data_IF_842583145398
#
_entry.id   IF_842583145398
#
_cell.length_a   1.000
_cell.length_b   1.000
_cell.length_c   1.000
_cell.angle_alpha   90.00
_cell.angle_beta   90.00
_cell.angle_gamma   90.00
#
_symmetry.space_group_name_H-M   'P 1'
#
loop_
_entity.id
_entity.type
_entity.pdbx_description
1 polymer ?
#
# COMPACT_ATOMS: atom_id res chain seq x y z
N UNK A 1 7.02 58.35 -37.27
CA UNK A 1 6.31 57.80 -36.13
C UNK A 1 6.21 55.97 -36.68
N UNK A 2 7.10 55.57 -34.95
CA UNK A 2 6.96 54.19 -35.15
C UNK A 2 6.36 53.18 -34.99
N UNK A 3 6.14 52.37 -35.90
CA UNK A 3 5.44 51.33 -36.57
C UNK A 3 6.32 49.73 -35.38
N UNK A 4 5.22 49.72 -34.78
CA UNK A 4 5.33 48.15 -33.85
C UNK A 4 5.04 47.22 -34.31
N UNK A 5 5.90 46.13 -34.40
CA UNK A 5 5.60 44.92 -34.72
C UNK A 5 5.07 43.98 -33.55
N UNK A 6 4.00 43.01 -34.14
CA UNK A 6 3.29 42.39 -33.02
C UNK A 6 4.05 41.00 -32.67
N UNK A 7 4.55 40.88 -31.20
CA UNK A 7 5.61 39.57 -30.88
C UNK A 7 4.41 38.62 -30.58
N UNK A 8 4.40 37.91 -31.34
CA UNK A 8 3.51 36.35 -31.15
C UNK A 8 4.25 35.47 -30.23
N UNK A 9 3.47 35.22 -29.29
CA UNK A 9 3.68 34.10 -28.05
C UNK A 9 3.55 33.01 -28.54
N UNK A 10 4.88 32.28 -28.94
CA UNK A 10 5.09 30.72 -29.39
C UNK A 10 4.61 29.92 -28.22
N UNK A 11 3.87 29.34 -27.61
CA UNK A 11 3.25 28.90 -26.29
C UNK A 11 3.34 27.33 -26.76
N UNK A 12 4.57 26.87 -26.43
CA UNK A 12 5.11 25.56 -26.60
C UNK A 12 4.10 24.48 -25.82
N UNK A 13 3.52 24.46 -26.40
CA UNK A 13 2.52 22.75 -26.13
C UNK A 13 3.64 21.30 -26.14
N UNK A 14 3.70 21.24 -24.75
CA UNK A 14 5.05 19.85 -24.61
C UNK A 14 3.79 18.88 -25.19
N UNK A 15 3.64 18.20 -26.15
CA UNK A 15 2.82 17.52 -26.18
C UNK A 15 3.52 16.15 -25.60
N UNK A 16 3.26 15.98 -23.81
CA UNK A 16 3.88 14.44 -23.74
C UNK A 16 2.71 13.48 -24.84
N UNK A 17 3.73 12.46 -25.34
CA UNK A 17 3.41 11.55 -26.09
C UNK A 17 2.41 10.81 -25.39
N UNK A 18 1.48 10.03 -25.44
CA UNK A 18 0.62 9.19 -24.48
C UNK A 18 1.42 7.74 -25.35
N UNK A 19 2.53 7.39 -24.86
CA UNK A 19 3.16 6.50 -24.60
C UNK A 19 2.05 5.34 -24.08
N UNK A 20 1.72 4.58 -24.43
CA UNK A 20 0.92 3.63 -23.21
C UNK A 20 1.72 3.06 -22.82
N UNK A 21 1.65 3.18 -21.65
CA UNK A 21 2.87 2.49 -20.28
C UNK A 21 2.44 0.99 -20.83
N UNK A 22 3.80 0.61 -21.44
CA UNK A 22 3.85 -1.37 -21.62
C UNK A 22 3.30 -1.90 -20.37
N UNK A 23 2.21 -2.78 -20.97
CA UNK A 23 1.90 -3.64 -20.00
C UNK A 23 2.98 -4.64 -18.72
N UNK A 24 2.46 -4.13 -17.60
CA UNK A 24 3.75 -4.85 -16.77
C UNK A 24 4.38 -6.29 -16.83
N UNK A 25 5.79 -5.97 -17.05
CA UNK A 25 6.46 -7.43 -17.32
C UNK A 25 7.52 -8.06 -16.39
N UNK A 26 7.43 -9.33 -15.70
CA UNK A 26 8.68 -9.45 -15.18
C UNK A 26 9.99 -9.89 -15.66
N UNK A 27 10.72 -8.85 -15.36
CA UNK A 27 12.14 -8.33 -16.24
C UNK A 27 13.19 -9.51 -14.68
N UNK A 28 14.49 -9.64 -15.51
CA UNK A 28 15.58 -9.89 -13.97
C UNK A 28 16.19 -8.60 -13.58
N UNK A 29 15.80 -8.83 -12.40
CA UNK A 29 16.51 -7.78 -11.31
C UNK A 29 17.67 -7.14 -11.76
N UNK A 30 17.68 -5.41 -12.17
CA UNK A 30 18.63 -4.98 -12.95
C UNK A 30 18.51 -3.48 -12.27
N UNK A 31 19.23 -2.32 -12.02
CA UNK A 31 19.44 -1.31 -11.40
C UNK A 31 19.36 -1.55 -9.84
N UNK A 32 18.86 -2.30 -9.25
CA UNK A 32 18.73 -2.82 -7.58
C UNK A 32 19.26 -2.01 -6.50
N UNK A 33 19.04 -1.62 -5.98
CA UNK A 33 19.76 -1.26 -4.82
C UNK A 33 21.03 -2.34 -4.52
N UNK A 34 22.11 -2.14 -3.87
CA UNK A 34 22.99 -2.80 -3.65
C UNK A 34 22.91 -4.13 -2.56
N UNK A 35 23.52 -5.34 -3.46
CA UNK A 35 22.78 -6.43 -2.90
C UNK A 35 21.63 -7.12 -2.51
N UNK A 36 20.57 -6.84 -3.76
CA UNK A 36 19.74 -7.33 -3.79
C UNK A 36 19.47 -8.21 -4.94
N UNK A 37 20.50 -8.17 -5.96
CA UNK A 37 20.22 -9.02 -7.15
C UNK A 37 21.66 -10.35 -6.37
N UNK A 38 21.82 -10.10 -5.51
CA UNK A 38 22.38 -11.65 -4.46
C UNK A 38 21.15 -12.29 -4.16
N UNK A 39 19.65 -11.87 -3.74
CA UNK A 39 18.63 -12.39 -3.39
C UNK A 39 17.56 -12.40 -4.06
N UNK A 40 17.04 -11.61 -4.87
CA UNK A 40 15.89 -11.11 -5.97
C UNK A 40 16.64 -11.41 -7.27
N UNK A 41 15.78 -12.25 -8.12
CA UNK A 41 16.42 -12.50 -9.38
C UNK A 41 15.76 -11.87 -10.57
N UNK A 42 14.32 -11.03 -9.55
CA UNK A 42 13.04 -10.70 -10.51
C UNK A 42 12.35 -9.84 -10.02
N UNK A 43 12.02 -8.78 -10.88
CA UNK A 43 11.75 -7.42 -10.60
C UNK A 43 10.55 -7.12 -11.65
N UNK A 44 9.63 -6.31 -11.43
CA UNK A 44 8.88 -5.32 -12.10
C UNK A 44 8.48 -3.70 -11.12
N UNK A 45 8.17 -2.60 -12.04
CA UNK A 45 8.44 -2.03 -11.61
C UNK A 45 7.32 -0.72 -12.28
N UNK A 46 6.37 -0.36 -10.87
CA UNK A 46 5.59 0.57 -11.39
C UNK A 46 4.86 1.72 -10.63
N UNK A 47 5.39 3.15 -11.77
CA UNK A 47 5.36 4.57 -11.38
C UNK A 47 6.89 4.48 -10.21
N UNK A 48 7.60 3.88 -10.89
CA UNK A 48 8.97 4.19 -10.03
C UNK A 48 8.97 3.42 -9.12
N UNK A 49 8.03 2.44 -8.60
CA UNK A 49 8.44 2.01 -7.14
C UNK A 49 8.55 0.01 -7.70
N UNK A 50 9.49 -0.40 -7.19
CA UNK A 50 10.02 -1.54 -7.50
C UNK A 50 9.39 -2.71 -6.73
N UNK A 51 9.09 -3.75 -7.36
CA UNK A 51 8.39 -5.52 -6.56
C UNK A 51 9.82 -6.18 -7.06
N UNK A 52 11.01 -6.43 -5.50
CA UNK A 52 11.59 -7.14 -6.42
C UNK A 52 11.33 -8.99 -5.68
N UNK A 53 11.53 -9.97 -6.53
CA UNK A 53 11.31 -11.23 -6.18
C UNK A 53 12.23 -12.29 -6.20
N UNK A 54 12.13 -13.47 -5.63
CA UNK A 54 13.05 -14.31 -5.50
C UNK A 54 12.68 -15.32 -6.75
N UNK A 55 13.77 -16.16 -6.95
CA UNK A 55 13.87 -16.85 -8.22
C UNK A 55 12.36 -17.88 -8.29
N UNK A 56 12.20 -18.21 -7.34
CA UNK A 56 11.21 -19.05 -6.95
C UNK A 56 9.40 -18.59 -7.05
N UNK A 57 9.22 -17.21 -6.57
CA UNK A 57 7.92 -16.03 -6.74
C UNK A 57 7.38 -16.67 -8.26
N UNK A 58 5.95 -17.08 -8.44
CA UNK A 58 5.68 -17.26 -10.12
C UNK A 58 5.00 -15.67 -10.45
N UNK A 59 5.84 -15.54 -11.47
CA UNK A 59 5.61 -14.05 -12.21
C UNK A 59 3.94 -13.84 -11.97
N UNK A 60 2.76 -15.23 -11.90
CA UNK A 60 1.72 -14.48 -12.59
C UNK A 60 1.32 -14.19 -10.64
N UNK A 61 1.83 -13.98 -9.44
CA UNK A 61 1.55 -13.76 -8.38
C UNK A 61 2.44 -12.08 -8.21
N UNK A 62 3.84 -11.80 -8.84
CA UNK A 62 4.27 -11.03 -8.94
C UNK A 62 3.35 -10.01 -9.52
N UNK A 63 2.51 -10.14 -10.59
CA UNK A 63 2.29 -9.22 -11.82
C UNK A 63 0.36 -8.69 -11.17
N UNK A 64 0.32 -9.84 -10.52
CA UNK A 64 -0.80 -9.73 -9.81
C UNK A 64 -0.58 -8.43 -8.56
N UNK A 65 0.42 -8.31 -7.80
CA UNK A 65 0.90 -7.75 -6.82
C UNK A 65 0.85 -6.52 -7.44
N UNK A 66 1.58 -5.99 -8.78
CA UNK A 66 2.32 -5.00 -9.24
C UNK A 66 0.77 -4.32 -10.14
N UNK A 67 -0.18 -5.05 -10.45
CA UNK A 67 -1.55 -4.57 -10.65
C UNK A 67 -2.68 -4.02 -9.64
N UNK A 68 -2.61 -4.59 -8.28
CA UNK A 68 -2.66 -4.24 -7.05
C UNK A 68 -2.37 -2.74 -7.00
N UNK A 69 -1.25 -3.04 -7.08
CA UNK A 69 0.04 -1.77 -6.41
C UNK A 69 -0.11 -0.24 -7.19
N UNK A 70 -0.45 -0.70 -8.58
CA UNK A 70 -0.81 0.44 -10.27
C UNK A 70 -2.18 0.99 -9.34
N UNK A 71 -3.52 0.12 -9.41
CA UNK A 71 -4.58 0.17 -9.03
C UNK A 71 -5.05 1.11 -7.93
N UNK A 72 -4.10 1.18 -6.99
CA UNK A 72 -4.21 1.35 -5.86
C UNK A 72 -3.46 3.11 -5.71
N UNK A 73 -2.83 3.02 -6.79
CA UNK A 73 -2.26 4.60 -6.98
C UNK A 73 -2.85 5.41 -7.90
N UNK A 74 -3.64 4.41 -9.19
CA UNK A 74 -4.21 5.34 -9.75
C UNK A 74 -5.19 4.58 -9.89
N UNK A 75 -6.47 4.69 -9.26
CA UNK A 75 -7.72 3.89 -9.15
C UNK A 75 -8.77 4.17 -9.90
N UNK A 76 -8.60 5.61 -10.91
CA UNK A 76 -9.45 5.41 -12.31
C UNK A 76 -8.47 4.95 -13.56
N UNK A 77 -7.47 4.25 -13.56
CA UNK A 77 -7.41 3.68 -13.99
C UNK A 77 -6.44 4.42 -15.77
N UNK A 78 -6.44 5.82 -15.59
CA UNK A 78 -5.98 6.57 -16.72
C UNK A 78 -4.66 7.19 -16.83
N UNK A 79 -3.76 6.30 -16.23
CA UNK A 79 -2.43 5.92 -16.28
C UNK A 79 -1.37 6.90 -15.76
N UNK A 80 -2.02 7.91 -14.53
CA UNK A 80 -1.26 8.40 -14.15
C UNK A 80 -1.73 8.40 -12.25
N UNK A 81 -0.66 8.22 -11.44
CA UNK A 81 -1.12 8.18 -9.97
C UNK A 81 -1.99 9.73 -9.28
N UNK A 82 -3.21 8.87 -8.91
CA UNK A 82 -4.16 10.15 -8.33
C UNK A 82 -3.83 10.93 -7.22
N UNK A 83 -2.53 10.47 -6.46
CA UNK A 83 -1.98 11.18 -5.34
C UNK A 83 -0.29 11.77 -5.54
N UNK A 84 -0.15 12.88 -6.56
CA UNK A 84 1.47 12.81 -6.47
C UNK A 84 2.02 12.94 -5.19
N UNK A 85 1.47 13.50 -4.47
CA UNK A 85 2.48 13.93 -3.16
C UNK A 85 2.51 12.93 -2.09
N UNK A 86 1.80 11.27 -2.36
CA UNK A 86 1.92 9.81 -1.85
C UNK A 86 3.15 9.41 -2.51
N UNK A 87 3.42 9.52 -3.87
CA UNK A 87 4.15 8.87 -5.22
C UNK A 87 5.46 9.22 -4.38
N UNK A 88 5.18 10.69 -4.55
CA UNK A 88 6.98 11.71 -3.74
C UNK A 88 7.19 11.37 -2.74
N UNK A 89 6.67 10.83 -1.63
CA UNK A 89 7.06 10.25 -0.58
C UNK A 89 7.13 8.70 -0.48
N UNK A 90 6.84 7.82 -1.71
CA UNK A 90 7.28 6.39 -1.71
C UNK A 90 8.60 6.94 -2.50
N UNK A 91 8.89 7.81 -3.08
CA UNK A 91 10.49 7.54 -3.86
C UNK A 91 11.63 8.28 -2.72
N UNK A 92 10.97 9.34 -2.14
CA UNK A 92 11.75 9.93 -1.30
C UNK A 92 12.21 8.63 -0.09
N UNK A 93 11.33 7.88 0.55
CA UNK A 93 11.63 6.60 1.60
C UNK A 93 12.46 5.70 0.93
N UNK A 94 12.44 5.69 -0.32
CA UNK A 94 12.73 4.39 -1.27
C UNK A 94 12.25 2.74 -1.08
N UNK A 95 10.75 3.26 -1.19
CA UNK A 95 9.14 2.67 -0.82
C UNK A 95 9.67 1.34 -1.72
N UNK A 96 9.63 -0.27 -1.74
CA UNK A 96 9.62 -1.48 -2.06
C UNK A 96 8.77 -2.67 -1.73
N UNK A 97 8.58 -2.87 -2.43
CA UNK A 97 7.95 -4.50 -1.99
C UNK A 97 9.09 -5.71 -2.38
N UNK A 98 9.14 -6.48 -1.37
CA UNK A 98 9.96 -8.01 -1.40
C UNK A 98 9.14 -9.41 -1.51
N UNK A 99 9.12 -9.77 -2.71
CA UNK A 99 8.54 -11.08 -2.25
C UNK A 99 8.86 -12.31 -2.58
N UNK A 100 8.49 -13.24 -1.76
CA UNK A 100 9.30 -14.84 -1.61
C UNK A 100 8.34 -15.81 -2.08
N UNK A 101 8.55 -16.55 -2.45
CA UNK A 101 7.36 -17.96 -2.96
C UNK A 101 6.66 -18.22 -1.73
N UNK A 102 7.39 -18.31 -0.49
CA UNK A 102 6.83 -18.88 0.72
C UNK A 102 7.45 -17.88 2.04
N UNK A 103 6.73 -17.60 3.44
CA UNK A 103 7.20 -17.65 4.40
C UNK A 103 8.77 -18.43 4.76
N UNK A 104 8.43 -19.66 4.66
CA UNK A 104 9.81 -20.43 4.73
C UNK A 104 10.79 -19.44 4.29
N UNK A 105 10.57 -19.73 3.21
CA UNK A 105 11.53 -19.22 1.82
C UNK A 105 12.47 -17.72 2.56
N UNK A 106 11.43 -16.66 2.85
CA UNK A 106 11.26 -15.65 3.20
C UNK A 106 12.67 -15.85 4.99
N UNK A 107 12.05 -17.02 5.55
CA UNK A 107 13.06 -16.91 7.16
C UNK A 107 14.42 -17.49 6.94
N UNK A 108 14.55 -17.95 6.01
CA UNK A 108 15.88 -18.77 5.64
C UNK A 108 16.98 -17.85 4.82
N UNK A 109 16.38 -16.18 4.37
CA UNK A 109 17.12 -15.53 3.63
C UNK A 109 17.89 -14.57 4.17
N UNK A 110 19.19 -14.85 4.54
CA UNK A 110 20.10 -13.96 5.48
C UNK A 110 20.38 -12.59 4.45
N UNK A 111 19.72 -11.57 4.93
CA UNK A 111 19.28 -10.32 4.01
C UNK A 111 20.97 -9.58 4.49
N UNK A 112 21.22 -9.35 5.22
CA UNK A 112 22.26 -8.90 5.94
C UNK A 112 24.10 -9.41 5.98
N UNK A 113 23.79 -10.55 5.07
CA UNK A 113 24.80 -11.25 4.48
C UNK A 113 25.30 -10.27 2.89
N UNK A 114 24.12 -10.11 2.36
CA UNK A 114 24.46 -8.89 1.11
C UNK A 114 24.02 -7.90 0.52
N UNK A 115 22.74 -7.70 1.73
CA UNK A 115 22.33 -6.11 2.09
C UNK A 115 22.77 -5.33 2.89
N UNK A 116 23.57 -4.55 2.04
CA UNK A 116 24.24 -3.69 3.66
C UNK A 116 23.50 -2.74 4.45
N UNK A 117 23.46 -2.85 5.88
CA UNK A 117 22.81 -2.38 6.52
C UNK A 117 21.96 -0.51 6.33
N UNK A 118 23.28 -0.07 5.92
CA UNK A 118 22.84 1.27 5.27
C UNK A 118 22.03 1.54 4.69
N UNK A 119 21.64 0.66 3.59
CA UNK A 119 21.15 0.28 2.52
C UNK A 119 19.61 -0.02 3.01
N UNK A 120 19.80 -1.37 3.54
CA UNK A 120 18.22 -1.73 3.92
C UNK A 120 17.35 -0.68 4.93
N UNK A 121 18.26 0.01 6.07
CA UNK A 121 17.56 0.83 6.93
C UNK A 121 17.59 2.18 6.55
N UNK A 122 17.63 2.69 5.32
CA UNK A 122 17.71 3.94 3.92
C UNK A 122 16.54 3.57 3.50
N UNK A 123 15.61 2.08 3.13
CA UNK A 123 14.28 2.05 2.44
C UNK A 123 13.30 1.66 3.55
N UNK A 124 12.00 1.97 3.04
CA UNK A 124 10.77 1.36 3.14
C UNK A 124 10.07 -0.13 2.74
N UNK A 125 10.69 -1.14 3.20
CA UNK A 125 10.33 -2.27 2.58
C UNK A 125 9.28 -3.18 3.61
N UNK A 126 8.41 -3.25 2.23
CA UNK A 126 7.42 -4.79 2.61
C UNK A 126 7.25 -5.93 2.29
N UNK A 127 7.66 -6.73 2.80
CA UNK A 127 7.35 -8.45 2.67
C UNK A 127 6.22 -8.71 2.10
N UNK A 128 6.08 -9.59 0.59
CA UNK A 128 5.10 -10.42 0.59
C UNK A 128 5.24 -11.80 0.52
N UNK A 129 4.39 -12.76 0.45
CA UNK A 129 4.22 -13.96 -0.18
C UNK A 129 4.09 -14.52 -0.83
N UNK A 130 4.02 -15.41 -2.02
CA UNK A 130 3.20 -15.61 -3.61
C UNK A 130 2.42 -17.31 -2.48
N UNK A 131 2.45 -17.82 -1.73
CA UNK A 131 1.73 -18.53 -0.90
C UNK A 131 0.54 -17.71 -0.09
N UNK A 132 0.22 -16.42 0.08
CA UNK A 132 -0.65 -15.97 0.65
C UNK A 132 -1.43 -15.10 -0.29
N UNK A 133 -0.58 -14.93 -1.71
CA UNK A 133 -1.02 -14.23 -2.33
C UNK A 133 -1.94 -14.98 -3.43
N UNK A 134 -3.48 -14.34 -3.24
CA UNK A 134 -4.49 -15.01 -3.47
C UNK A 134 -5.25 -14.43 -4.63
N UNK A 135 -5.04 -14.45 -5.85
CA UNK A 135 -5.95 -13.93 -6.80
C UNK A 135 -7.39 -14.33 -6.69
N UNK A 136 -8.45 -13.36 -6.78
CA UNK A 136 -9.96 -13.27 -6.80
C UNK A 136 -10.26 -14.52 -5.54
N UNK A 137 -9.31 -14.58 -4.20
CA UNK A 137 -9.52 -15.62 -3.29
C UNK A 137 -11.28 -15.06 -2.28
N UNK A 138 -11.33 -13.75 -2.03
CA UNK A 138 -12.61 -13.50 -1.58
C UNK A 138 -13.89 -14.64 -2.07
N UNK A 139 -14.01 -15.08 -3.60
CA UNK A 139 -14.57 -15.57 -3.82
C UNK A 139 -14.67 -17.66 -4.00
N UNK A 140 -13.24 -17.53 -2.97
CA UNK A 140 -13.29 -19.03 -2.72
C UNK A 140 -13.06 -18.58 -1.20
N UNK A 141 -13.60 -17.83 -0.74
CA UNK A 141 -13.33 -17.72 1.21
C UNK A 141 -12.09 -17.34 1.87
N UNK A 142 -10.96 -17.00 0.71
CA UNK A 142 -9.91 -16.83 1.04
C UNK A 142 -9.51 -15.31 1.13
N UNK A 143 -8.67 -15.04 1.63
CA UNK A 143 -8.38 -13.40 1.64
C UNK A 143 -7.49 -13.26 0.92
N UNK A 144 -6.65 -12.00 -0.02
CA UNK A 144 -5.51 -12.07 -0.20
C UNK A 144 -4.70 -10.88 -0.06
N UNK A 145 -3.46 -11.61 0.77
CA UNK A 145 -2.82 -10.82 1.58
C UNK A 145 -1.60 -9.58 0.66
N UNK A 146 -2.25 -9.72 -0.41
CA UNK A 146 -1.52 -9.16 -1.41
C UNK A 146 -2.15 -7.59 -1.23
N UNK A 147 -3.78 -7.26 -0.59
CA UNK A 147 -4.11 -6.31 -0.66
C UNK A 147 -3.63 -5.41 0.60
N UNK A 148 -3.24 -6.17 1.64
CA UNK A 148 -2.85 -5.93 2.78
C UNK A 148 -1.18 -5.49 2.67
N UNK A 149 -0.23 -6.01 2.21
CA UNK A 149 1.15 -5.75 2.71
C UNK A 149 1.45 -4.47 1.64
N UNK A 150 0.47 -4.66 -0.07
CA UNK A 150 0.61 -2.92 -0.47
C UNK A 150 -0.05 -1.98 0.12
N UNK A 151 -0.94 -2.34 0.84
CA UNK A 151 -1.63 -0.89 1.37
C UNK A 151 -0.29 -0.67 2.55
N UNK A 152 0.16 -1.28 3.25
CA UNK A 152 1.13 -1.05 4.28
C UNK A 152 1.83 -0.25 3.75
N UNK A 153 2.99 -0.55 2.62
CA UNK A 153 3.60 0.16 1.88
C UNK A 153 3.05 1.47 1.43
N UNK A 154 2.15 1.90 0.72
CA UNK A 154 1.40 2.82 0.27
C UNK A 154 1.19 3.61 1.28
N UNK A 155 0.56 3.48 2.82
CA UNK A 155 0.21 4.13 3.83
C UNK A 155 1.51 4.85 4.45
N UNK A 156 2.42 3.85 4.52
CA UNK A 156 3.38 3.85 5.96
C UNK A 156 5.10 4.87 4.75
N UNK A 157 5.14 4.57 3.82
CA UNK A 157 6.05 5.14 3.23
C UNK A 157 5.16 6.30 2.18
N UNK A 158 3.90 6.34 1.54
CA UNK A 158 3.50 7.20 0.86
C UNK A 158 2.16 8.49 1.94
N UNK A 159 1.37 7.84 3.04
CA UNK A 159 0.61 8.90 3.40
C UNK A 159 1.03 9.16 4.29
N UNK A 160 1.93 8.46 5.23
CA UNK A 160 2.28 8.71 6.80
C UNK A 160 3.25 10.18 6.61
N UNK A 161 4.29 10.10 5.09
CA UNK A 161 5.14 10.87 5.04
C UNK A 161 4.64 12.41 4.34
N UNK A 162 3.63 11.99 3.38
CA UNK A 162 2.97 13.19 2.62
C UNK A 162 1.94 14.52 3.32
N UNK A 163 1.35 12.88 4.16
CA UNK A 163 0.50 14.27 5.32
C UNK A 163 0.95 13.54 6.43
N UNK A 164 1.91 14.09 6.92
CA UNK A 164 2.14 13.99 8.58
C UNK A 164 1.55 14.10 10.20
N UNK A 165 0.19 15.01 9.54
CA UNK A 165 -0.54 15.40 10.37
C UNK A 165 -1.77 14.52 10.40
N UNK A 166 -1.92 14.50 9.43
CA UNK A 166 -3.07 13.27 9.19
C UNK A 166 -3.15 11.94 9.19
N UNK A 167 -1.97 11.27 8.70
CA UNK A 167 -1.47 10.18 8.31
C UNK A 167 -0.85 9.47 9.20
N UNK A 168 0.16 10.25 9.77
CA UNK A 168 1.59 10.00 10.43
C UNK A 168 1.68 8.92 11.14
N UNK A 169 2.16 8.13 11.04
CA UNK A 169 2.50 7.20 12.42
C UNK A 169 3.10 7.49 13.80
N UNK A 170 2.52 8.57 14.12
CA UNK A 170 3.47 9.50 15.73
C UNK A 170 1.57 9.21 16.44
N UNK A 171 1.35 10.05 17.28
CA UNK A 171 0.17 10.00 18.21
C UNK A 171 0.24 11.83 17.91
N UNK A 172 -1.35 11.73 18.12
CA UNK A 172 -1.34 13.06 17.89
C UNK A 172 -2.26 13.83 16.44
N UNK A 173 -1.97 12.28 15.34
CA UNK A 173 -2.06 12.95 14.51
C UNK A 173 -3.89 12.12 14.18
N UNK A 174 -4.46 13.10 13.19
CA UNK A 174 -5.62 12.72 13.01
C UNK A 174 -6.13 11.22 12.88
N UNK A 175 -5.54 9.90 12.27
CA UNK A 175 -5.17 8.69 12.17
C UNK A 175 -5.48 8.18 13.57
N UNK A 176 -4.06 8.33 14.30
CA UNK A 176 -3.84 8.37 15.55
C UNK A 176 -5.21 8.53 16.56
N UNK A 177 -5.40 9.60 16.71
CA UNK A 177 -6.73 10.14 17.36
C UNK A 177 -7.77 9.43 17.05
N UNK A 178 -8.29 9.03 15.84
CA UNK A 178 -9.27 8.04 15.31
C UNK A 178 -9.29 6.24 15.94
N UNK A 179 -7.32 6.25 15.67
CA UNK A 179 -6.93 4.22 16.30
C UNK A 179 -7.56 4.62 17.79
N UNK A 180 -7.27 5.10 18.59
CA UNK A 180 -6.94 5.62 20.06
C UNK A 180 -8.57 5.29 20.73
N UNK A 181 -9.43 6.15 19.88
CA UNK A 181 -10.86 5.49 20.07
C UNK A 181 -11.41 4.31 19.39
N UNK A 182 -11.23 3.92 18.27
CA UNK A 182 -11.46 2.35 18.25
C UNK A 182 -11.01 1.51 19.24
N UNK A 183 -9.88 1.67 19.76
CA UNK A 183 -9.21 0.33 20.51
C UNK A 183 -9.86 0.83 21.90
N UNK A 184 -10.57 1.90 22.18
CA UNK A 184 -11.01 2.60 23.63
C UNK A 184 -9.75 3.12 24.20
N UNK A 185 -9.23 3.51 23.70
CA UNK A 185 -7.61 4.50 24.67
C UNK A 185 -6.51 4.22 23.83
N UNK A 186 -5.83 5.41 24.60
CA UNK A 186 -3.79 4.93 23.95
C UNK A 186 -3.28 3.76 24.14
N UNK A 187 -2.86 3.36 23.46
CA UNK A 187 -1.92 1.93 24.14
C UNK A 187 -0.84 2.14 23.30
N UNK A 188 0.74 2.74 23.42
CA UNK A 188 1.48 2.63 22.69
C UNK A 188 2.50 1.53 22.60
N UNK A 189 1.83 0.14 22.68
CA UNK A 189 2.18 -1.18 22.67
C UNK A 189 1.11 -2.09 22.83
N UNK A 190 0.54 -2.85 21.90
CA UNK A 190 -0.17 -3.73 21.92
C UNK A 190 -0.36 -4.19 23.29
N UNK A 191 -1.79 -3.79 23.97
CA UNK A 191 -2.19 -4.51 25.54
C UNK A 191 -2.48 -5.76 25.57
N UNK A 192 -2.15 -6.51 27.09
CA UNK A 192 -2.37 -7.80 27.23
C UNK A 192 -4.30 -8.01 27.08
N UNK A 193 -5.03 -7.15 27.06
CA UNK A 193 -6.33 -7.13 27.06
C UNK A 193 -6.87 -5.22 26.84
N UNK A 194 -7.58 -5.00 25.43
CA UNK A 194 -8.35 -4.25 25.33
C UNK A 194 -9.86 -4.51 25.56
N UNK A 195 -10.23 -2.94 26.16
CA UNK A 195 -11.75 -2.46 26.73
C UNK A 195 -12.30 -3.53 25.73
N UNK A 196 -13.61 -4.61 26.34
CA UNK A 196 -14.35 -4.90 25.64
C UNK A 196 -15.40 -4.29 24.34
N UNK A 197 -15.63 -2.76 24.46
CA UNK A 197 -16.15 -1.55 23.69
C UNK A 197 -15.44 -1.30 22.51
N UNK A 198 -13.81 -2.15 22.35
CA UNK A 198 -12.87 -1.60 21.04
C UNK A 198 -13.47 -2.63 20.01
N UNK A 199 -13.62 -2.49 18.62
CA UNK A 199 -13.90 -2.01 17.25
C UNK A 199 -12.72 -2.38 16.73
N UNK A 200 -11.24 -2.21 17.20
CA UNK A 200 -9.93 -2.58 16.51
C UNK A 200 -9.58 -3.39 17.82
N UNK A 201 -8.59 -4.33 17.71
CA UNK A 201 -7.71 -4.95 18.22
C UNK A 201 -6.39 -5.45 17.72
N UNK A 202 -5.25 -5.92 18.24
CA UNK A 202 -4.69 -6.43 17.30
C UNK A 202 -3.58 -7.38 18.47
N UNK A 203 -2.88 -8.54 18.10
CA UNK A 203 -2.39 -9.44 18.79
C UNK A 203 -1.42 -9.76 18.47
N UNK A 204 -0.15 -9.14 17.64
CA UNK A 204 1.02 -9.27 17.07
C UNK A 204 1.98 -8.17 18.62
N UNK A 205 2.60 -8.50 19.15
CA UNK A 205 2.76 -7.96 20.32
C UNK A 205 4.36 -6.98 19.87
N UNK A 206 4.91 -7.45 18.84
CA UNK A 206 5.90 -6.70 18.61
C UNK A 206 6.04 -5.50 17.57
N UNK A 207 4.20 -5.28 17.61
CA UNK A 207 4.02 -3.95 16.26
C UNK A 207 3.97 -3.10 17.88
N UNK A 208 4.35 -1.77 17.50
CA UNK A 208 4.86 -0.96 17.93
C UNK A 208 3.17 0.37 17.73
N UNK A 209 3.17 1.46 18.05
CA UNK A 209 2.23 2.62 17.75
C UNK A 209 2.34 2.89 16.59
N UNK A 210 3.42 2.95 15.55
CA UNK A 210 2.85 3.27 14.31
C UNK A 210 2.65 2.32 13.68
N UNK A 211 2.79 0.85 13.67
CA UNK A 211 2.58 -0.29 13.14
C UNK A 211 1.05 -0.84 13.38
N UNK A 212 0.46 0.09 14.40
CA UNK A 212 -0.91 -0.40 14.84
C UNK A 212 -1.94 0.50 14.15
N UNK A 213 -1.45 1.83 13.73
CA UNK A 213 -2.10 2.79 12.84
C UNK A 213 -2.14 2.67 11.51
N UNK A 214 -0.73 1.80 10.91
CA UNK A 214 -0.95 1.36 9.63
C UNK A 214 -1.96 0.20 9.66
N UNK A 215 -2.03 -0.56 10.59
CA UNK A 215 -3.21 -1.88 10.49
C UNK A 215 -4.53 -1.11 10.79
N UNK A 216 -4.46 -0.32 11.47
CA UNK A 216 -5.84 0.36 11.65
C UNK A 216 -6.11 1.08 9.91
N UNK A 217 -5.25 1.71 9.25
CA UNK A 217 -5.76 2.28 8.12
C UNK A 217 -5.64 0.94 6.84
N UNK A 218 -5.38 0.10 7.10
CA UNK A 218 -5.43 -1.22 6.37
C UNK A 218 -6.72 -1.89 6.68
N UNK A 219 -7.41 -2.17 7.98
CA UNK A 219 -8.04 -2.84 7.86
C UNK A 219 -9.66 -1.81 7.73
N UNK A 220 -9.75 -0.59 8.13
CA UNK A 220 -10.33 0.60 7.53
C UNK A 220 -10.37 0.52 5.67
N UNK A 221 -9.66 0.69 5.29
CA UNK A 221 -9.71 0.91 3.55
C UNK A 221 -9.82 -0.34 2.53
N UNK A 222 -9.59 -1.20 3.40
CA UNK A 222 -10.20 -2.64 2.75
C UNK A 222 -11.32 -2.98 3.18
N UNK A 223 -11.83 -2.65 4.50
CA UNK A 223 -13.77 -2.64 4.69
C UNK A 223 -14.27 -2.15 3.61
N UNK A 224 -14.29 -0.89 3.79
CA UNK A 224 -14.74 0.22 2.45
C UNK A 224 -14.92 -0.27 1.23
N UNK A 225 -13.69 -0.67 0.81
CA UNK A 225 -13.24 -1.10 -0.55
C UNK A 225 -14.28 -2.50 -0.48
N UNK A 226 -14.55 -3.19 0.23
CA UNK A 226 -15.20 -4.65 0.37
C UNK A 226 -14.70 -5.89 0.40
N UNK A 227 -13.23 -5.35 0.30
CA UNK A 227 -12.22 -6.48 0.07
C UNK A 227 -12.14 -7.57 1.26
N UNK A 228 -12.73 -7.35 2.43
CA UNK A 228 -13.07 -7.70 3.76
C UNK A 228 -14.99 -8.32 3.85
N UNK A 229 -15.63 -8.29 2.58
CA UNK A 229 -16.73 -8.51 2.91
C UNK A 229 -17.01 -9.92 1.69
N UNK A 230 -16.45 -10.60 1.96
CA UNK A 230 -17.28 -12.21 1.75
C UNK A 230 -17.85 -13.04 3.02
N UNK A 231 -18.36 -14.13 2.59
CA UNK A 231 -18.95 -15.30 3.60
C UNK A 231 -17.67 -15.38 4.33
N UNK A 232 -17.66 -16.04 5.88
CA UNK A 232 -16.66 -15.96 7.15
C UNK A 232 -15.94 -15.32 6.85
N UNK A 233 -15.68 -14.35 6.16
CA UNK A 233 -14.73 -13.51 7.09
C UNK A 233 -14.46 -12.91 7.90
N UNK A 234 -15.92 -12.36 8.12
CA UNK A 234 -15.93 -11.62 9.52
C UNK A 234 -15.55 -12.69 10.70
N UNK A 235 -16.35 -13.74 10.70
CA UNK A 235 -15.61 -14.63 11.70
C UNK A 235 -14.70 -14.97 11.79
N UNK A 236 -13.47 -14.93 10.96
CA UNK A 236 -12.00 -15.16 11.00
C UNK A 236 -11.26 -14.34 11.11
N UNK A 237 -11.49 -12.51 11.53
CA UNK A 237 -11.08 -11.28 11.57
C UNK A 237 -11.88 -10.91 13.42
N UNK A 238 -13.00 -11.06 13.00
CA UNK A 238 -14.06 -10.15 14.10
C UNK A 238 -13.24 -10.25 15.55
N UNK A 239 -11.76 -11.35 16.02
CA UNK A 239 -11.35 -10.57 16.73
C UNK A 239 -10.29 -9.39 16.88
N UNK A 240 -10.06 -9.14 15.85
CA UNK A 240 -9.17 -7.97 15.85
C UNK A 240 -9.83 -6.54 15.12
N UNK A 241 -10.82 -6.87 14.04
CA UNK A 241 -11.67 -6.09 13.19
C UNK A 241 -12.99 -6.17 13.11
N UNK A 242 -13.89 -5.77 13.92
CA UNK A 242 -15.56 -5.68 13.86
C UNK A 242 -16.40 -5.25 12.09
N UNK A 243 -15.31 -4.24 12.00
CA UNK A 243 -16.34 -3.62 11.16
C UNK A 243 -16.12 -3.90 9.53
N UNK A 244 -16.17 -4.94 8.84
CA UNK A 244 -15.65 -5.53 7.71
C UNK A 244 -16.44 -5.21 6.84
N UNK A 245 -17.37 -4.38 6.74
CA UNK A 245 -18.24 -3.50 5.75
C UNK A 245 -18.01 -2.22 5.59
N UNK A 246 -18.38 -1.51 4.15
CA UNK A 246 -18.03 -0.06 4.14
C UNK A 246 -19.60 0.36 4.97
N UNK A 247 -20.30 -0.28 5.24
CA UNK A 247 -21.68 0.76 5.92
C UNK A 247 -21.18 0.21 7.71
N UNK A 248 -20.36 -0.62 7.61
CA UNK A 248 -20.45 -1.01 9.12
C UNK A 248 -19.02 -0.19 9.90
N UNK A 249 -17.87 -0.02 8.92
CA UNK A 249 -16.72 1.51 9.22
C UNK A 249 -17.51 2.85 9.13
N UNK A 250 -18.85 2.81 7.89
CA UNK A 250 -19.49 4.27 7.90
C UNK A 250 -20.25 4.52 9.77
N UNK A 251 -21.13 3.53 10.40
CA UNK A 251 -22.14 3.69 11.29
C UNK A 251 -21.01 3.26 12.55
N UNK A 252 -19.78 2.29 12.68
CA UNK A 252 -19.46 2.16 14.03
C UNK A 252 -17.60 3.11 13.98
N UNK A 253 -17.27 3.33 13.10
CA UNK A 253 -16.14 4.29 13.44
C UNK A 253 -16.09 5.53 12.22
N UNK A 254 -16.73 6.86 12.32
CA UNK A 254 -17.38 7.88 11.38
C UNK A 254 -16.31 8.52 11.14
N UNK A 255 -15.60 8.43 12.21
CA UNK A 255 -13.69 9.32 11.97
C UNK A 255 -13.06 8.88 11.01
N UNK A 256 -12.84 7.74 11.02
CA UNK A 256 -11.73 6.98 9.97
C UNK A 256 -12.61 7.03 8.67
N UNK A 257 -14.08 6.84 8.34
CA UNK A 257 -14.52 6.53 7.20
C UNK A 257 -14.26 8.25 6.34
N UNK A 258 -14.39 9.09 7.02
CA UNK A 258 -14.35 10.33 6.88
C UNK A 258 -12.99 10.60 6.28
N UNK A 259 -12.25 10.11 6.90
CA UNK A 259 -10.44 10.31 6.96
C UNK A 259 -10.17 9.51 5.45
N UNK A 260 -10.73 8.28 5.47
CA UNK A 260 -10.31 7.47 4.38
C UNK A 260 -11.60 7.79 2.93
N UNK A 261 -12.01 8.28 3.17
CA UNK A 261 -13.22 8.84 1.60
C UNK A 261 -13.00 10.25 1.85
N UNK A 262 -12.41 11.17 2.24
CA UNK A 262 -12.00 12.81 2.00
C UNK A 262 -11.53 12.56 0.57
N UNK A 263 -12.43 13.05 -0.78
CA UNK A 263 -11.55 13.59 -1.82
C UNK A 263 -10.05 14.30 -1.55
N UNK A 264 -10.15 14.82 -0.75
CA UNK A 264 -8.53 15.76 -0.50
C UNK A 264 -7.90 14.96 -0.60
N UNK A 265 -7.23 14.02 0.24
CA UNK A 265 -6.52 12.32 -0.19
C UNK A 265 -6.47 11.57 -0.57
N UNK A 266 -7.66 11.66 -1.75
CA UNK A 266 -7.58 10.66 -3.24
C UNK A 266 -7.08 9.31 -2.63
N UNK A 267 -7.69 8.69 -1.46
CA UNK A 267 -7.50 7.35 -1.33
C UNK A 267 -8.22 6.69 -2.39
N UNK A 268 -8.18 5.32 -2.48
CA UNK A 268 -8.93 4.50 -3.48
C UNK A 268 -10.49 4.15 -3.44
N UNK A 269 -11.22 4.49 -4.23
CA UNK A 269 -12.48 4.45 -4.08
C UNK A 269 -13.34 3.24 -4.98
N UNK A 270 -12.60 2.26 -5.41
CA UNK A 270 -12.59 0.87 -6.47
C UNK A 270 -11.28 -0.04 -6.05
N UNK A 271 -11.77 -1.07 -5.48
CA UNK A 271 -11.28 -2.60 -5.00
C UNK A 271 -10.12 -2.89 -6.06
N UNK A 272 -8.96 -2.71 -5.85
CA UNK A 272 -8.35 -3.42 -6.94
C UNK A 272 -8.99 -4.53 -7.47
N UNK A 273 -8.29 -5.25 -8.57
CA UNK A 273 -9.00 -6.31 -9.60
C UNK A 273 -7.48 -7.13 -9.75
N UNK A 274 -6.36 -6.59 -9.75
CA UNK A 274 -4.77 -6.71 -9.85
C UNK A 274 -4.36 -6.93 -11.46
N UNK A 275 -5.83 -6.20 -12.35
CA UNK A 275 -5.47 -6.16 -13.84
C UNK A 275 -5.63 -4.65 -14.51
N UNK A 276 -4.52 -4.02 -14.27
CA UNK A 276 -4.30 -3.09 -14.08
C UNK A 276 -3.88 -2.64 -16.00
N UNK A 277 -4.90 -2.25 -16.71
CA UNK A 277 -4.47 -1.91 -18.14
C UNK A 277 -5.28 -0.22 -18.29
N UNK A 278 -4.38 0.97 -18.42
CA UNK A 278 -4.51 2.34 -18.10
C UNK A 278 -5.26 2.22 -19.37
N UNK A 279 -6.71 3.49 -19.64
CA UNK A 279 -6.93 3.94 -20.41
C UNK A 279 -7.48 5.41 -20.48
N UNK A 280 -6.06 6.20 -21.12
CA UNK A 280 -6.00 7.39 -21.01
C UNK A 280 -7.12 8.28 -21.80
#
# INVERSE_FOLDING_TARGET
>A
MKSLLPIGLFLLFCSYSLMAQPLFEVQPTNNAPKGFDRLFTKQVEIFGISIFATAKTPDSKILHAAGLLAQYLDNDNDGQPDNQLVIEAIHRSKGAVVMSATKQEADKIDLHRYIPEKVWDGMTILGLHAEDTHPKGGSRGVFDTAYEEILHLITSAGYANAYPDIFGEKRGTAIALAMDQARGGYFRRVPRKYPDRAWFTYDERSCDYGCQITEYIYWGITSILGAQNFPGRLDNISQEWKLNTAAKVKAGDPTLYQLLTDPKYAFPAKLPDGKYNPQP
#
